data_IF_692890697869
#
_entry.id   IF_692890697869
#
_cell.length_a   1.000
_cell.length_b   1.000
_cell.length_c   1.000
_cell.angle_alpha   90.00
_cell.angle_beta   90.00
_cell.angle_gamma   90.00
#
_symmetry.space_group_name_H-M   'P 1'
#
loop_
_entity.id
_entity.type
_entity.pdbx_description
1 polymer ?
#
# COMPACT_ATOMS: atom_id res chain seq x y z
N UNK A 1 16.50 12.27 21.15
CA UNK A 1 16.34 11.67 20.06
C UNK A 1 16.01 10.28 19.88
N UNK A 2 15.21 9.74 19.13
CA UNK A 2 14.84 8.58 18.78
C UNK A 2 15.91 7.97 18.09
N UNK A 3 16.44 6.85 18.22
CA UNK A 3 17.24 5.92 17.31
C UNK A 3 16.60 5.61 15.68
N UNK A 4 15.05 5.96 16.16
CA UNK A 4 14.47 5.75 14.27
C UNK A 4 15.01 7.32 13.77
N UNK A 5 14.69 8.57 14.20
CA UNK A 5 15.25 9.48 13.55
C UNK A 5 16.37 9.81 13.37
N UNK A 6 17.27 9.37 14.23
CA UNK A 6 18.68 9.53 13.70
C UNK A 6 19.18 8.94 12.67
N UNK A 7 18.44 7.27 12.18
CA UNK A 7 18.71 6.77 11.11
C UNK A 7 18.43 7.64 10.02
N UNK A 8 16.95 7.96 10.07
CA UNK A 8 16.24 8.41 8.98
C UNK A 8 17.42 9.91 8.27
N UNK A 9 18.21 10.81 9.42
CA UNK A 9 18.52 12.34 8.99
C UNK A 9 20.22 11.70 8.49
N UNK A 10 20.52 10.33 9.20
CA UNK A 10 22.30 10.17 8.73
C UNK A 10 21.95 9.10 7.83
N UNK A 11 21.22 8.32 7.45
CA UNK A 11 21.61 7.54 6.21
C UNK A 11 20.96 7.94 5.04
N UNK A 12 20.55 8.69 4.88
CA UNK A 12 19.81 9.35 3.46
C UNK A 12 18.70 8.36 2.69
N UNK A 13 18.88 7.09 3.02
CA UNK A 13 17.86 6.48 2.44
C UNK A 13 17.13 5.42 2.87
N UNK A 14 15.52 5.53 2.79
CA UNK A 14 14.37 4.72 3.41
C UNK A 14 14.54 3.17 3.28
N UNK A 15 15.69 2.82 3.61
CA UNK A 15 15.62 0.97 3.40
C UNK A 15 14.84 0.47 4.91
N UNK A 16 13.92 0.13 4.28
CA UNK A 16 12.58 -0.08 4.93
C UNK A 16 12.91 -1.78 5.47
N UNK A 17 13.58 -2.12 6.33
CA UNK A 17 13.85 -3.63 6.31
C UNK A 17 13.25 -4.04 8.19
N UNK A 18 11.98 -4.72 8.23
CA UNK A 18 11.36 -4.89 9.39
C UNK A 18 11.19 -6.52 9.43
N UNK A 19 11.54 -6.88 10.45
CA UNK A 19 11.59 -8.27 11.06
C UNK A 19 10.24 -8.32 11.63
N UNK A 20 8.66 -8.69 10.95
CA UNK A 20 7.84 -8.47 11.85
C UNK A 20 7.18 -10.09 12.08
N UNK A 21 7.37 -10.68 13.59
CA UNK A 21 6.89 -12.06 13.61
C UNK A 21 5.79 -12.17 14.40
N UNK A 22 5.48 -10.74 14.23
CA UNK A 22 3.59 -10.59 14.41
C UNK A 22 3.16 -9.86 16.04
N UNK A 23 4.10 -9.80 16.35
CA UNK A 23 4.40 -9.10 17.89
C UNK A 23 5.69 -8.07 17.64
N UNK A 24 5.71 -7.07 17.42
CA UNK A 24 7.26 -6.11 17.97
C UNK A 24 7.96 -6.43 19.17
N UNK A 25 6.84 -6.59 20.34
CA UNK A 25 7.62 -6.97 21.71
C UNK A 25 7.65 -8.45 21.51
N UNK A 26 8.86 -8.86 22.96
CA UNK A 26 8.76 -9.87 22.90
C UNK A 26 8.20 -10.83 23.75
N UNK A 27 6.72 -10.09 24.42
CA UNK A 27 6.21 -9.86 25.24
C UNK A 27 4.33 -10.84 24.87
N UNK A 28 4.19 -10.02 23.45
CA UNK A 28 2.71 -10.43 23.10
C UNK A 28 2.86 -11.59 22.15
N UNK A 29 1.62 -12.47 22.16
CA UNK A 29 1.51 -13.49 21.03
C UNK A 29 1.47 -12.98 19.65
N UNK A 30 1.82 -13.10 18.61
CA UNK A 30 1.49 -13.24 17.06
C UNK A 30 0.15 -13.09 16.67
N UNK A 31 -0.23 -11.59 16.76
CA UNK A 31 -1.87 -11.53 15.71
C UNK A 31 -1.53 -10.82 14.61
N UNK A 32 -3.06 -10.87 14.20
CA UNK A 32 -3.00 -9.33 13.08
C UNK A 32 -3.13 -7.99 13.80
N UNK A 33 -3.93 -7.66 14.98
CA UNK A 33 -4.03 -6.69 15.94
C UNK A 33 -2.88 -6.29 15.61
N UNK A 34 -1.53 -7.31 16.48
CA UNK A 34 -0.22 -6.39 16.92
C UNK A 34 0.19 -6.10 15.35
N UNK A 35 0.39 -6.89 14.56
CA UNK A 35 0.92 -7.17 13.32
C UNK A 35 0.81 -5.25 12.46
N UNK A 36 -1.11 -4.85 12.76
CA UNK A 36 -1.46 -3.31 12.10
C UNK A 36 -0.76 -2.49 13.28
N UNK A 37 -0.89 -2.98 14.60
CA UNK A 37 0.03 -1.46 15.29
C UNK A 37 1.37 -1.68 14.78
N UNK A 38 2.02 -2.12 14.67
CA UNK A 38 3.24 -2.23 14.54
C UNK A 38 3.52 -1.77 12.72
N UNK A 39 2.27 -2.11 11.91
CA UNK A 39 2.35 -1.30 10.53
C UNK A 39 2.29 0.30 10.57
N UNK A 40 1.28 0.48 11.46
CA UNK A 40 0.79 2.18 12.08
C UNK A 40 2.35 3.07 12.33
N UNK A 41 3.27 2.31 13.08
CA UNK A 41 4.00 3.01 13.42
C UNK A 41 4.88 3.63 12.24
N UNK A 42 5.05 2.59 10.70
CA UNK A 42 5.36 2.94 9.77
C UNK A 42 4.80 3.50 8.93
N UNK A 43 3.72 3.57 8.45
CA UNK A 43 2.62 4.33 7.82
C UNK A 43 3.18 6.08 8.10
N UNK A 44 3.65 6.71 8.91
CA UNK A 44 3.91 8.03 9.19
C UNK A 44 4.90 8.75 8.42
N UNK A 45 6.29 7.04 8.30
CA UNK A 45 6.99 7.42 7.66
C UNK A 45 6.92 7.37 6.30
N UNK A 46 5.94 6.50 5.72
CA UNK A 46 5.69 6.11 4.20
C UNK A 46 5.55 7.73 3.28
N UNK A 47 6.40 7.74 2.03
CA UNK A 47 6.64 9.08 1.48
C UNK A 47 5.64 8.57 0.47
N UNK A 48 5.31 7.52 -0.03
CA UNK A 48 4.32 7.20 -1.39
C UNK A 48 4.55 5.58 -1.31
N UNK A 49 3.38 5.18 -1.48
CA UNK A 49 2.30 3.55 -1.77
C UNK A 49 2.33 3.29 -3.18
N UNK A 50 2.43 1.94 -3.11
CA UNK A 50 2.38 1.01 -4.79
C UNK A 50 1.44 0.29 -4.45
N UNK A 51 0.10 0.19 -5.16
CA UNK A 51 -0.53 -1.13 -4.88
C UNK A 51 -0.63 -1.65 -6.02
N UNK A 52 -0.10 -2.76 -5.94
CA UNK A 52 -0.02 -3.76 -7.65
C UNK A 52 -0.93 -4.84 -7.76
N UNK A 53 -1.68 -5.36 -7.99
CA UNK A 53 -2.67 -6.51 -8.82
C UNK A 53 -3.64 -6.27 -7.29
N UNK A 54 -4.37 -5.30 -6.71
CA UNK A 54 -4.91 -5.41 -5.79
C UNK A 54 -6.33 -5.60 -5.56
N UNK A 55 -6.75 -6.71 -4.83
CA UNK A 55 -8.47 -6.74 -4.38
C UNK A 55 -9.08 -5.83 -3.68
N UNK A 56 -10.39 -5.99 -3.39
CA UNK A 56 -10.98 -5.15 -2.42
C UNK A 56 -11.00 -5.50 -1.18
N UNK A 57 -11.86 -7.00 -1.27
CA UNK A 57 -11.50 -7.52 0.12
C UNK A 57 -11.79 -8.85 -0.01
N UNK A 58 -11.06 -9.82 1.01
CA UNK A 58 -11.07 -11.27 0.56
C UNK A 58 -12.55 -11.77 0.26
N UNK A 59 -14.02 -11.10 0.57
CA UNK A 59 -14.82 -11.56 0.43
C UNK A 59 -15.58 -11.07 -1.21
N UNK A 60 -14.80 -10.21 -1.52
CA UNK A 60 -15.22 -9.58 -2.85
C UNK A 60 -14.34 -10.59 -4.14
N UNK A 61 -12.69 -11.26 -3.73
CA UNK A 61 -11.93 -11.41 -4.52
C UNK A 61 -12.72 -13.31 -4.33
N UNK A 62 -13.36 -13.67 -3.20
CA UNK A 62 -13.91 -15.35 -3.17
C UNK A 62 -14.91 -15.62 -4.31
N UNK A 63 -15.78 -14.43 -3.96
CA UNK A 63 -17.25 -13.94 -4.69
C UNK A 63 -16.62 -14.31 -6.52
N UNK A 64 -15.88 -13.60 -7.08
CA UNK A 64 -15.06 -13.69 -7.89
C UNK A 64 -14.70 -15.29 -8.08
N UNK A 65 -13.82 -15.66 -7.49
CA UNK A 65 -12.51 -17.16 -7.77
C UNK A 65 -13.30 -18.43 -7.61
N UNK A 66 -14.20 -17.85 -6.68
CA UNK A 66 -15.01 -19.38 -5.87
C UNK A 66 -16.67 -19.06 -5.50
N UNK A 67 -17.43 -18.71 -6.43
CA UNK A 67 -18.46 -18.26 -6.70
C UNK A 67 -19.72 -19.44 -5.69
N UNK A 68 -19.04 -20.75 -5.53
CA UNK A 68 -20.34 -21.73 -5.22
C UNK A 68 -19.87 -21.56 -3.37
N UNK A 69 -18.74 -21.56 -3.38
CA UNK A 69 -18.22 -20.99 -1.53
C UNK A 69 -19.16 -20.26 -1.20
N UNK A 70 -19.74 -19.15 -1.36
CA UNK A 70 -20.94 -18.56 -1.50
C UNK A 70 -22.12 -18.55 -1.27
N UNK A 71 -22.31 -20.30 -1.65
CA UNK A 71 -23.55 -20.34 -1.56
C UNK A 71 -23.77 -21.55 -0.55
N UNK A 72 -22.80 -22.29 -0.14
CA UNK A 72 -22.33 -22.70 1.42
C UNK A 72 -22.41 -22.08 2.27
N UNK A 73 -21.48 -21.16 2.32
CA UNK A 73 -21.20 -20.38 3.64
C UNK A 73 -22.51 -18.92 3.75
N UNK A 74 -23.51 -19.73 4.39
CA UNK A 74 -24.27 -18.42 4.79
C UNK A 74 -23.60 -17.28 5.97
N UNK A 75 -22.55 -17.38 6.37
CA UNK A 75 -22.09 -16.58 7.00
C UNK A 75 -20.64 -16.26 7.10
N UNK A 76 -20.63 -15.81 6.38
CA UNK A 76 -18.86 -14.95 5.52
C UNK A 76 -18.16 -14.46 6.56
N UNK A 77 -18.75 -13.60 7.33
CA UNK A 77 -18.98 -12.57 8.07
C UNK A 77 -18.10 -13.70 9.92
N UNK A 78 -18.82 -14.32 9.95
CA UNK A 78 -18.82 -15.27 11.19
C UNK A 78 -17.09 -16.48 10.60
N UNK A 79 -17.16 -16.79 9.29
CA UNK A 79 -15.93 -17.98 9.63
C UNK A 79 -14.84 -17.09 8.88
N UNK A 80 -14.38 -16.01 8.14
CA UNK A 80 -13.56 -15.33 7.99
C UNK A 80 -13.26 -13.87 9.22
N UNK A 81 -11.97 -14.32 10.10
CA UNK A 81 -11.52 -13.76 10.62
C UNK A 81 -11.07 -12.63 10.14
N UNK A 82 -9.83 -12.48 9.28
CA UNK A 82 -9.44 -11.43 8.37
C UNK A 82 -10.62 -11.45 7.28
N UNK A 83 -11.23 -9.72 7.40
CA UNK A 83 -11.94 -9.68 5.99
C UNK A 83 -10.74 -9.15 4.81
N UNK A 84 -9.32 -8.65 5.09
CA UNK A 84 -8.53 -8.02 4.41
C UNK A 84 -9.20 -6.85 3.77
N UNK A 85 -10.12 -5.90 4.55
CA UNK A 85 -11.01 -4.45 3.96
C UNK A 85 -9.96 -3.86 3.53
N UNK A 86 -9.71 -3.80 2.16
CA UNK A 86 -9.19 -2.96 1.64
C UNK A 86 -9.78 -1.50 1.32
N UNK A 87 -11.28 -1.13 1.05
CA UNK A 87 -11.78 -0.77 0.66
C UNK A 87 -11.75 0.54 1.56
N UNK A 88 -12.27 0.07 2.90
CA UNK A 88 -12.19 1.08 4.33
C UNK A 88 -10.65 1.54 4.64
N UNK A 89 -9.74 0.52 4.60
CA UNK A 89 -7.92 0.67 4.33
C UNK A 89 -7.98 2.05 3.41
N UNK A 90 -8.05 1.72 2.34
CA UNK A 90 -7.36 2.85 1.06
C UNK A 90 -7.86 4.19 1.59
N UNK A 91 -9.13 4.67 1.78
CA UNK A 91 -9.88 5.89 2.10
C UNK A 91 -8.87 6.47 3.02
N UNK A 92 -7.94 6.29 3.94
CA UNK A 92 -7.20 6.36 5.08
C UNK A 92 -6.19 6.90 4.67
N UNK A 93 -5.33 6.51 3.38
CA UNK A 93 -4.25 6.66 2.91
C UNK A 93 -4.30 7.55 1.99
N UNK A 94 -3.23 8.99 2.71
CA UNK A 94 -3.24 10.15 1.90
C UNK A 94 -1.85 10.26 1.19
N UNK A 95 -1.34 9.47 1.39
CA UNK A 95 0.29 9.30 0.81
C UNK A 95 0.05 9.69 -0.53
N UNK A 96 1.04 10.16 -1.87
CA UNK A 96 1.09 9.82 -3.17
C UNK A 96 1.02 7.85 -3.17
N UNK A 97 0.34 7.70 -4.29
CA UNK A 97 0.09 6.23 -4.58
C UNK A 97 0.05 6.10 -6.09
N UNK A 98 0.55 4.93 -6.24
CA UNK A 98 0.40 4.19 -8.00
C UNK A 98 0.04 3.01 -7.57
N UNK A 99 -1.55 2.81 -8.51
CA UNK A 99 -1.89 1.44 -8.39
C UNK A 99 -1.72 1.32 -9.99
N UNK A 100 -0.83 -0.18 -9.93
CA UNK A 100 -0.76 -0.69 -11.22
C UNK A 100 -1.72 -2.00 -11.18
N UNK A 101 -1.75 -2.17 -12.46
CA UNK A 101 -3.09 -3.27 -12.89
C UNK A 101 -2.62 -3.82 -13.93
N UNK A 102 -2.81 -5.15 -14.08
CA UNK A 102 -2.39 -6.44 -15.06
C UNK A 102 -3.84 -7.00 -15.90
N UNK A 103 -3.89 -6.20 -16.99
CA UNK A 103 -5.19 -6.49 -18.10
C UNK A 103 -5.27 -8.45 -18.42
N UNK A 104 -4.03 -8.88 -18.52
CA UNK A 104 -4.45 -10.20 -18.14
C UNK A 104 -3.71 -11.10 -16.90
N UNK A 105 -4.64 -10.79 -15.55
CA UNK A 105 -4.62 -11.02 -14.20
C UNK A 105 -5.42 -11.84 -14.39
N UNK A 106 -4.77 -13.04 -14.02
CA UNK A 106 -6.05 -14.13 -14.09
C UNK A 106 -6.48 -14.41 -12.62
N UNK A 107 -5.95 -14.14 -11.63
CA UNK A 107 -6.58 -13.90 -10.10
C UNK A 107 -7.38 -13.12 -9.31
N UNK A 108 -7.08 -11.80 -9.94
CA UNK A 108 -7.61 -10.68 -9.06
C UNK A 108 -8.15 -9.92 -10.84
N UNK A 109 -9.50 -9.62 -10.59
CA UNK A 109 -10.00 -9.00 -11.80
C UNK A 109 -9.62 -7.52 -11.31
N UNK A 110 -9.02 -6.76 -13.00
CA UNK A 110 -8.90 -5.54 -12.59
C UNK A 110 -9.81 -4.33 -12.46
N UNK A 111 -11.11 -4.71 -12.14
CA UNK A 111 -12.34 -3.97 -11.67
C UNK A 111 -12.20 -3.57 -10.09
N UNK A 112 -11.26 -4.25 -8.95
CA UNK A 112 -11.05 -4.40 -8.16
C UNK A 112 -9.76 -3.24 -7.61
N UNK A 113 -8.72 -2.82 -8.39
CA UNK A 113 -7.78 -2.10 -8.32
C UNK A 113 -8.27 -0.91 -8.63
N UNK A 114 -9.16 -0.64 -9.83
CA UNK A 114 -9.88 0.08 -10.35
C UNK A 114 -10.50 1.09 -9.02
N UNK A 115 -11.13 0.46 -8.45
CA UNK A 115 -12.20 0.48 -7.37
C UNK A 115 -11.53 1.37 -5.88
N UNK A 116 -10.43 0.65 -5.92
CA UNK A 116 -9.72 1.18 -4.83
C UNK A 116 -8.73 2.17 -5.52
N UNK A 117 -8.18 2.63 -6.72
CA UNK A 117 -7.92 4.03 -7.44
C UNK A 117 -9.09 4.87 -6.74
N UNK A 118 -10.34 4.78 -7.39
CA UNK A 118 -11.27 5.42 -6.98
C UNK A 118 -11.66 6.06 -5.83
N UNK A 119 -11.87 5.04 -4.66
CA UNK A 119 -11.45 5.53 -3.35
C UNK A 119 -10.91 5.54 -2.52
N UNK A 120 -9.76 5.98 -3.28
CA UNK A 120 -8.32 6.29 -2.64
C UNK A 120 -8.49 7.86 -1.84
N UNK A 121 -8.26 7.95 -0.78
CA UNK A 121 -8.37 9.82 -0.79
C UNK A 121 -6.74 10.43 -0.52
N UNK A 122 -6.06 9.44 -1.41
CA UNK A 122 -4.55 10.32 -2.02
C UNK A 122 -4.85 11.76 -3.41
N UNK A 123 -4.19 12.28 -3.09
CA UNK A 123 -4.84 13.50 -3.38
C UNK A 123 -3.91 13.55 -4.70
N UNK A 124 -2.87 12.37 -4.42
CA UNK A 124 -1.69 12.67 -5.91
C UNK A 124 -1.63 11.01 -6.06
N UNK A 125 -3.07 10.69 -6.79
CA UNK A 125 -3.19 9.61 -7.07
C UNK A 125 -2.28 9.04 -8.32
N UNK A 126 -2.15 7.77 -9.13
CA UNK A 126 -1.39 7.56 -10.74
C UNK A 126 -2.05 5.71 -11.04
N UNK A 127 -2.50 5.78 -12.13
CA UNK A 127 -2.84 4.77 -12.22
C UNK A 127 -1.99 3.83 -13.81
N UNK A 128 -1.63 2.56 -13.55
CA UNK A 128 -0.58 2.22 -14.37
C UNK A 128 -1.43 0.89 -15.06
N UNK A 129 -1.11 0.63 -16.03
CA UNK A 129 -2.20 -0.53 -16.74
C UNK A 129 -1.26 -0.80 -17.34
N UNK A 130 -0.73 -2.50 -17.34
CA UNK A 130 0.18 -3.00 -17.71
C UNK A 130 -0.79 -3.82 -18.90
N UNK A 131 -0.42 -3.56 -19.90
CA UNK A 131 -1.30 -4.32 -21.13
C UNK A 131 -0.99 -6.34 -21.23
N UNK A 132 0.04 -6.28 -21.33
CA UNK A 132 0.85 -7.80 -21.31
C UNK A 132 0.85 -8.41 -19.97
N UNK A 133 0.45 -7.73 -18.90
CA UNK A 133 0.79 -8.18 -16.97
C UNK A 133 0.08 -9.28 -16.94
N UNK A 134 0.69 -10.61 -16.40
CA UNK A 134 -0.35 -11.18 -15.93
C UNK A 134 -0.62 -10.88 -13.94
N UNK A 135 -0.75 -12.05 -13.48
CA UNK A 135 -0.73 -11.86 -11.53
C UNK A 135 0.61 -11.92 -11.62
N UNK A 136 1.72 -13.03 -11.74
CA UNK A 136 2.97 -12.55 -10.72
C UNK A 136 3.83 -12.13 -11.54
N UNK A 137 3.59 -11.73 -13.15
CA UNK A 137 4.22 -11.02 -13.84
C UNK A 137 3.53 -9.95 -14.77
N UNK A 138 3.89 -8.22 -14.16
CA UNK A 138 3.53 -6.88 -14.46
C UNK A 138 3.86 -6.68 -15.76
N UNK A 139 5.66 -7.27 -15.94
CA UNK A 139 7.10 -7.13 -16.86
C UNK A 139 6.18 -7.76 -18.29
N UNK A 140 5.13 -9.02 -18.08
CA UNK A 140 5.47 -9.40 -19.48
C UNK A 140 4.85 -8.10 -20.43
N UNK A 141 5.69 -8.44 -21.21
CA UNK A 141 5.73 -7.62 -22.87
C UNK A 141 5.76 -6.22 -22.39
N UNK A 142 6.48 -5.72 -21.34
CA UNK A 142 6.39 -4.30 -21.35
C UNK A 142 7.33 -3.71 -22.18
N UNK A 143 7.05 -2.06 -22.39
CA UNK A 143 7.21 -1.48 -23.28
C UNK A 143 8.79 -0.18 -22.79
N UNK A 144 9.05 -0.64 -20.92
CA UNK A 144 9.60 0.10 -20.77
C UNK A 144 8.67 1.10 -20.00
N UNK A 145 7.55 1.36 -20.20
CA UNK A 145 6.49 2.08 -19.55
C UNK A 145 5.86 1.69 -18.07
N UNK A 146 6.24 0.87 -17.62
CA UNK A 146 5.95 0.19 -16.16
C UNK A 146 7.56 1.31 -15.33
N UNK A 147 8.61 1.21 -16.21
CA UNK A 147 9.73 1.72 -15.61
C UNK A 147 9.60 3.60 -15.92
N UNK A 148 9.34 4.03 -16.59
CA UNK A 148 8.57 5.35 -17.18
C UNK A 148 7.51 5.80 -15.63
N UNK A 149 6.70 5.03 -15.79
CA UNK A 149 5.52 5.15 -15.04
C UNK A 149 6.42 5.45 -13.23
N UNK A 150 6.90 4.28 -12.79
CA UNK A 150 7.50 4.20 -11.58
C UNK A 150 8.26 5.79 -11.29
N UNK A 151 9.41 5.88 -12.14
CA UNK A 151 10.07 6.79 -12.63
C UNK A 151 9.27 8.46 -12.17
N UNK A 152 8.55 8.03 -12.35
CA UNK A 152 7.66 9.20 -12.50
C UNK A 152 6.75 9.51 -11.24
N UNK A 153 6.29 8.44 -10.40
CA UNK A 153 5.72 8.84 -9.49
C UNK A 153 6.78 8.44 -8.17
N UNK A 154 7.76 7.90 -8.29
CA UNK A 154 8.88 8.10 -7.45
C UNK A 154 9.48 9.94 -6.91
N UNK A 155 9.70 10.29 -8.11
CA UNK A 155 9.96 11.88 -8.48
C UNK A 155 8.56 12.77 -7.88
N UNK A 156 7.49 12.17 -8.23
CA UNK A 156 6.36 12.91 -7.32
C UNK A 156 6.36 13.15 -5.95
N UNK A 157 6.23 11.67 -5.95
CA UNK A 157 6.37 11.48 -4.27
C UNK A 157 7.61 12.48 -3.60
N UNK A 158 9.15 12.33 -3.90
CA UNK A 158 10.00 12.61 -3.26
C UNK A 158 9.76 14.06 -3.25
N UNK A 159 9.18 14.98 -4.27
CA UNK A 159 8.74 16.32 -4.10
C UNK A 159 8.14 16.82 -3.67
N UNK A 160 6.46 16.18 -3.36
CA UNK A 160 5.77 16.21 -2.31
C UNK A 160 5.89 16.45 -1.29
N UNK A 161 6.99 15.29 -0.59
CA UNK A 161 7.79 15.05 1.00
C UNK A 161 8.44 16.56 1.27
N UNK A 162 9.59 16.66 -0.19
CA UNK A 162 10.47 17.79 0.41
C UNK A 162 9.56 18.97 0.51
N UNK A 163 8.48 19.57 -0.06
CA UNK A 163 7.27 20.39 0.28
C UNK A 163 6.63 20.22 1.07
N UNK A 164 6.66 19.26 2.11
CA UNK A 164 6.15 19.09 3.17
C UNK A 164 6.80 20.03 4.45
N UNK A 165 7.91 18.77 4.15
CA UNK A 165 9.07 19.26 5.13
C UNK A 165 9.43 20.63 5.15
N UNK A 166 9.76 21.51 3.86
CA UNK A 166 9.85 23.02 4.03
C UNK A 166 8.74 23.79 4.80
N UNK A 167 7.63 23.16 4.34
CA UNK A 167 6.52 24.02 5.18
C UNK A 167 6.57 23.59 6.60
N UNK A 168 7.09 22.32 7.36
CA UNK A 168 7.04 22.30 8.56
C UNK A 168 7.82 23.39 9.18
N UNK A 169 9.30 23.26 8.68
CA UNK A 169 10.24 24.34 8.94
C UNK A 169 9.78 25.46 9.33
N UNK A 170 8.83 26.49 8.25
CA UNK A 170 8.70 27.68 7.99
C UNK A 170 7.71 28.05 9.00
N UNK A 171 6.99 26.59 9.33
CA UNK A 171 5.54 26.66 10.90
C UNK A 171 6.38 26.63 11.83
N UNK A 172 7.82 26.60 12.15
CA UNK A 172 8.38 26.52 13.45
C UNK A 172 9.81 26.21 13.19
N UNK A 173 10.30 27.95 13.02
CA UNK A 173 11.69 28.20 12.82
C UNK A 173 13.06 27.66 13.85
N UNK A 174 12.20 26.90 15.06
CA UNK A 174 13.50 26.45 16.12
C UNK A 174 13.15 25.15 15.79
N UNK A 175 12.57 24.04 14.99
CA UNK A 175 13.37 22.66 14.21
C UNK A 175 14.84 22.75 14.27
N UNK A 176 15.91 21.81 14.66
CA UNK A 176 17.26 21.45 14.66
C UNK A 176 17.19 20.43 13.14
N UNK A 177 18.09 21.53 12.49
CA UNK A 177 18.42 20.75 10.84
C UNK A 177 18.93 18.98 11.09
#
# INVERSE_FOLDING_TARGET
MNLFNLIIERVDVNIFSCSNRGCGSNIAKPSEEYFYKDAHVYIEYISGLIVQNAFTSLKELSRYSHPFLNYFLFDYDMIIRSKMDNETKIKNITVPTLFTLSEMDEKVPTSHTRTLFQLSASTNKQLYLSKGGTHPNILKNDDGSYHKAMKKFIVTAISIREKNIQKAVERNPNTPN
#
